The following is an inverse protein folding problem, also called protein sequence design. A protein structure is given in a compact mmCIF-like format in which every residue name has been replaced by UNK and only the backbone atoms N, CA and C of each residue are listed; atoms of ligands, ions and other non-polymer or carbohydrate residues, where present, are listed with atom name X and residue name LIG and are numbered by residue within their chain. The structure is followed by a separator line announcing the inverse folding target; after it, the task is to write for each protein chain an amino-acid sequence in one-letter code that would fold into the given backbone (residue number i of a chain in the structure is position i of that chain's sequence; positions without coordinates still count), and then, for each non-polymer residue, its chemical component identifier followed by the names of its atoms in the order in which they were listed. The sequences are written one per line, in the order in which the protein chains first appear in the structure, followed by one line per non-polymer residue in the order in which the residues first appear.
data_IF_622770888512
#
_entry.id   IF_622770888512
#
_cell.length_a   1.000
_cell.length_b   1.000
_cell.length_c   1.000
_cell.angle_alpha   90.00
_cell.angle_beta   90.00
_cell.angle_gamma   90.00
#
_symmetry.space_group_name_H-M   'P 1'
#
loop_
_entity.id
_entity.type
_entity.pdbx_description
1 polymer ?
#
# COMPACT_ATOMS: atom_id res chain seq x y z
N UNK A 1 -5.75 18.20 1.02
CA UNK A 1 -4.82 17.02 1.81
C UNK A 1 -5.11 15.80 1.48
N UNK A 2 -4.50 14.79 2.66
CA UNK A 2 -5.01 13.42 2.48
C UNK A 2 -5.88 13.37 4.30
N UNK A 3 -7.00 12.84 3.74
CA UNK A 3 -8.03 12.73 4.51
C UNK A 3 -8.66 11.08 4.85
N UNK A 4 -7.72 9.95 4.54
CA UNK A 4 -7.81 8.81 4.80
C UNK A 4 -6.66 8.30 4.89
N UNK A 5 -6.40 7.42 5.82
CA UNK A 5 -5.11 6.42 5.69
C UNK A 5 -5.70 5.39 6.34
N UNK A 6 -4.70 4.11 5.64
CA UNK A 6 -4.85 2.93 6.33
C UNK A 6 -3.74 2.42 6.10
N UNK A 7 -3.33 1.11 6.97
CA UNK A 7 -1.97 0.64 7.81
C UNK A 7 -2.52 -0.93 6.84
N UNK A 8 -1.28 -1.37 6.69
CA UNK A 8 -1.14 -2.62 6.43
C UNK A 8 0.03 -3.42 6.96
N UNK A 9 -0.07 -4.94 7.63
CA UNK A 9 0.52 -5.51 8.21
C UNK A 9 1.34 -6.81 7.40
N UNK A 10 2.31 -6.86 7.05
CA UNK A 10 2.98 -8.16 6.39
C UNK A 10 3.89 -8.51 7.44
N UNK A 11 3.92 -9.77 6.80
CA UNK A 11 5.08 -11.00 8.08
C UNK A 11 6.11 -10.72 7.35
N UNK A 12 6.74 -10.50 6.16
CA UNK A 12 7.73 -10.35 5.54
C UNK A 12 7.84 -9.28 4.57
N UNK A 13 9.31 -8.65 4.10
CA UNK A 13 9.39 -7.77 2.98
C UNK A 13 8.83 -8.57 1.54
N UNK A 14 8.87 -10.19 1.48
CA UNK A 14 8.56 -10.44 0.06
C UNK A 14 6.94 -10.52 0.17
N UNK A 15 6.55 -11.10 1.11
CA UNK A 15 5.17 -11.14 1.35
C UNK A 15 4.21 -9.99 0.59
N UNK A 16 4.79 -8.38 1.18
CA UNK A 16 4.39 -7.19 1.24
C UNK A 16 4.60 -6.89 -0.51
N UNK A 17 6.30 -7.37 -0.75
CA UNK A 17 6.56 -7.29 -2.04
C UNK A 17 5.45 -7.85 -3.34
N UNK A 18 5.12 -9.23 -3.29
CA UNK A 18 4.34 -9.86 -3.65
C UNK A 18 2.63 -9.23 -4.03
N UNK A 19 2.01 -8.61 -2.55
CA UNK A 19 0.57 -8.32 -2.60
C UNK A 19 0.83 -6.43 -3.43
N UNK A 20 1.80 -5.74 -3.20
CA UNK A 20 1.97 -4.42 -4.07
C UNK A 20 2.34 -4.62 -5.54
N UNK A 21 3.48 -5.53 -5.84
CA UNK A 21 3.45 -6.04 -7.36
C UNK A 21 3.05 -6.76 -8.41
N UNK A 22 3.00 -8.24 -7.56
CA UNK A 22 2.42 -9.36 -8.32
C UNK A 22 0.79 -9.57 -7.99
N UNK A 23 0.27 -9.40 -6.95
CA UNK A 23 -0.95 -9.72 -6.53
C UNK A 23 -2.17 -9.33 -8.11
N UNK A 24 -2.78 -10.17 -8.40
CA UNK A 24 -3.52 -9.70 -9.77
C UNK A 24 -5.03 -9.10 -8.56
N UNK A 25 -5.21 -9.62 -7.43
CA UNK A 25 -6.76 -8.57 -6.60
C UNK A 25 -5.88 -7.48 -6.50
N UNK A 26 -4.83 -7.09 -5.77
CA UNK A 26 -4.42 -5.85 -5.31
C UNK A 26 -4.37 -5.41 -7.06
N UNK A 27 -3.78 -5.52 -8.11
CA UNK A 27 -3.46 -4.81 -9.62
C UNK A 27 -5.12 -4.37 -9.55
N UNK A 28 -5.91 -5.18 -9.42
CA UNK A 28 -7.34 -4.71 -10.03
C UNK A 28 -7.72 -3.55 -9.09
N UNK A 29 -7.67 -3.69 -7.81
CA UNK A 29 -7.71 -2.55 -6.91
C UNK A 29 -7.29 -1.29 -7.12
N UNK A 30 -5.75 -1.22 -7.50
CA UNK A 30 -5.07 -0.28 -7.40
C UNK A 30 -5.79 0.84 -8.79
N UNK A 31 -5.93 -0.18 -9.87
CA UNK A 31 -6.65 0.60 -11.25
C UNK A 31 -8.02 0.76 -10.84
N UNK A 32 -8.76 0.34 -10.28
CA UNK A 32 -10.49 0.90 -9.80
C UNK A 32 -10.31 1.72 -8.85
N UNK A 33 -9.26 2.35 -7.92
CA UNK A 33 -9.54 3.12 -6.93
C UNK A 33 -8.33 4.55 -7.71
N UNK A 34 -7.42 4.31 -8.53
CA UNK A 34 -6.51 5.67 -9.29
C UNK A 34 -7.49 5.86 -9.74
N UNK A 35 -8.93 5.72 -10.16
CA UNK A 35 -9.71 6.42 -10.79
C UNK A 35 -10.56 7.63 -10.11
N UNK A 36 -10.24 7.31 -9.10
CA UNK A 36 -11.37 8.03 -7.66
C UNK A 36 -10.47 8.87 -6.69
N UNK A 37 -9.20 8.89 -6.62
CA UNK A 37 -8.31 9.20 -5.57
C UNK A 37 -7.37 10.88 -6.32
N UNK A 38 -7.60 11.78 -5.98
CA UNK A 38 -6.98 12.94 -6.20
C UNK A 38 -5.71 12.72 -5.87
N UNK A 39 -5.56 12.23 -4.56
CA UNK A 39 -4.03 12.19 -4.54
C UNK A 39 -3.39 11.03 -3.91
N UNK A 40 -2.58 10.00 -3.66
CA UNK A 40 -2.18 8.88 -3.18
C UNK A 40 -0.67 9.22 -2.41
N UNK A 41 -0.51 8.67 -1.04
CA UNK A 41 0.82 8.51 -1.01
C UNK A 41 1.17 7.02 0.16
N UNK A 42 2.26 6.83 -0.94
CA UNK A 42 2.44 4.65 0.46
C UNK A 42 3.66 4.86 1.12
N UNK A 43 3.67 4.52 1.72
CA UNK A 43 5.04 4.61 2.58
C UNK A 43 5.40 3.19 3.16
N UNK A 44 6.19 2.40 2.60
CA UNK A 44 6.84 1.33 3.46
C UNK A 44 7.79 2.05 4.96
N UNK A 45 7.33 1.46 5.87
CA UNK A 45 8.16 1.32 7.54
C UNK A 45 8.02 0.11 8.32
N UNK A 46 9.14 0.19 9.29
CA UNK A 46 9.29 -0.97 10.24
C UNK A 46 8.62 -0.27 11.17
N UNK A 47 7.26 -1.18 12.05
CA UNK A 47 7.00 -0.53 13.55
C UNK A 47 8.43 -0.19 14.64
N UNK A 48 8.19 0.36 15.18
CA UNK A 48 8.98 1.22 16.34
C UNK A 48 10.60 1.55 15.19
N UNK A 49 10.86 1.56 14.77
CA UNK A 49 12.22 1.98 13.88
C UNK A 49 12.02 3.31 13.31
N UNK A 50 12.89 4.33 14.13
CA UNK A 50 12.98 5.48 13.82
C UNK A 50 14.36 5.70 13.49
N UNK A 51 14.71 6.27 12.29
CA UNK A 51 16.19 6.36 11.55
C UNK A 51 15.71 7.73 10.52
#
# INVERSE_FOLDING_TARGET
GITHAFVEEFKSVEDRDYYVNNDPAHSKFKETLGQVFEKAQVIGFTDRTFT
#
